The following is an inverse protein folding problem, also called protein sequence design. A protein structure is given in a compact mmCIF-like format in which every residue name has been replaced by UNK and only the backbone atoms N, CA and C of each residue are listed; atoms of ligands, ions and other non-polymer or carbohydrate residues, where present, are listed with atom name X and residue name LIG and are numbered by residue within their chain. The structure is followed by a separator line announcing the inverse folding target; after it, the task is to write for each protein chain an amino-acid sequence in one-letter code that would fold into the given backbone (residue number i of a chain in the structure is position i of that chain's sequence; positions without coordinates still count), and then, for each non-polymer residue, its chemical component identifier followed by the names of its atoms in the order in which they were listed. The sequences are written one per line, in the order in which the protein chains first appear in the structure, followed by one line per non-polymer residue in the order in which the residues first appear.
data_IF_654173607715
#
_entry.id   IF_654173607715
#
_cell.length_a   1.000
_cell.length_b   1.000
_cell.length_c   1.000
_cell.angle_alpha   90.00
_cell.angle_beta   90.00
_cell.angle_gamma   90.00
#
_symmetry.space_group_name_H-M   'P 1'
#
loop_
_entity.id
_entity.type
_entity.pdbx_description
1 polymer ?
#
# COMPACT_ATOMS: atom_id res chain seq x y z
N UNK A 1 11.09 -0.73 -0.32
CA UNK A 1 11.41 0.77 -0.36
C UNK A 1 10.00 1.89 -0.52
N UNK A 2 8.82 1.10 -0.49
CA UNK A 2 7.64 1.78 -0.58
C UNK A 2 7.14 2.58 0.25
N UNK A 3 7.61 2.09 1.78
CA UNK A 3 6.88 2.43 2.53
C UNK A 3 7.84 3.83 3.68
N UNK A 4 8.95 3.89 3.13
CA UNK A 4 10.13 4.91 3.06
C UNK A 4 9.54 6.46 2.17
N UNK A 5 8.75 5.56 1.29
CA UNK A 5 8.24 7.13 0.56
C UNK A 5 6.99 7.37 1.50
N UNK A 6 6.11 6.65 1.65
CA UNK A 6 5.28 7.25 2.40
C UNK A 6 4.90 7.69 3.50
N UNK A 7 6.38 7.17 4.60
CA UNK A 7 6.20 8.21 5.48
C UNK A 7 6.66 9.51 5.14
N UNK A 8 7.71 9.27 4.21
CA UNK A 8 8.37 10.95 3.38
C UNK A 8 7.00 12.05 3.12
N UNK A 9 6.17 11.20 2.71
CA UNK A 9 4.88 11.92 2.45
C UNK A 9 3.73 12.35 3.60
N UNK A 10 3.91 11.49 4.79
CA UNK A 10 3.41 11.63 6.15
C UNK A 10 3.67 12.50 6.90
N UNK A 11 5.03 13.03 6.66
CA UNK A 11 5.62 13.99 7.36
C UNK A 11 5.80 14.93 7.04
N UNK A 12 5.63 15.57 5.75
CA UNK A 12 5.51 16.57 4.68
C UNK A 12 3.67 17.19 5.04
N UNK A 13 2.79 15.97 4.76
CA UNK A 13 1.32 16.44 5.13
C UNK A 13 1.40 17.11 6.37
N UNK A 14 1.77 16.59 7.72
CA UNK A 14 1.60 16.87 9.29
C UNK A 14 2.23 18.23 9.48
N UNK A 15 3.31 18.40 8.97
CA UNK A 15 4.26 19.66 8.78
C UNK A 15 3.19 20.51 8.22
N UNK A 16 2.72 20.54 6.87
CA UNK A 16 1.87 21.51 6.45
C UNK A 16 0.46 21.86 7.28
N UNK A 17 0.17 20.82 7.93
CA UNK A 17 -1.12 20.65 8.68
C UNK A 17 -0.71 21.59 10.46
N UNK A 18 0.49 21.68 10.40
CA UNK A 18 1.23 22.57 11.87
C UNK A 18 1.67 24.10 11.15
N UNK A 19 1.61 24.08 10.20
CA UNK A 19 1.97 25.53 9.88
C UNK A 19 1.07 26.54 9.41
N UNK A 20 -0.32 25.86 9.35
CA UNK A 20 -1.80 26.03 8.75
C UNK A 20 -2.83 26.49 9.98
N UNK A 21 -3.66 27.53 9.85
CA UNK A 21 -4.35 28.01 11.14
C UNK A 21 -5.80 27.04 10.74
N UNK A 22 -5.87 26.81 9.00
CA UNK A 22 -7.09 26.63 8.47
C UNK A 22 -7.78 25.65 8.85
N UNK A 23 -9.23 25.23 9.80
CA UNK A 23 -9.35 23.66 9.81
C UNK A 23 -10.14 22.96 8.78
N UNK A 24 -10.10 23.85 7.78
CA UNK A 24 -10.26 23.08 6.64
C UNK A 24 -9.45 22.25 5.68
N UNK A 25 -7.96 23.13 5.91
CA UNK A 25 -7.22 22.77 5.01
C UNK A 25 -6.76 21.13 6.46
N UNK A 26 -6.32 21.63 7.22
CA UNK A 26 -5.97 20.56 8.26
C UNK A 26 -6.95 19.44 8.36
N UNK A 27 -7.94 19.49 7.94
CA UNK A 27 -9.06 18.35 7.96
C UNK A 27 -9.06 17.42 6.46
N UNK A 28 -8.40 18.79 5.85
CA UNK A 28 -8.33 17.84 4.54
C UNK A 28 -6.99 17.01 4.24
N UNK A 29 -5.82 17.41 4.57
CA UNK A 29 -4.75 16.86 5.26
C UNK A 29 -4.98 15.87 6.01
N UNK A 30 -5.72 15.07 7.08
CA UNK A 30 -6.12 14.26 7.73
C UNK A 30 -6.32 13.10 7.24
N UNK A 31 -7.69 13.67 6.45
CA UNK A 31 -8.19 12.38 5.12
C UNK A 31 -7.19 11.98 4.41
N UNK A 32 -6.05 12.64 3.42
CA UNK A 32 -5.15 12.24 2.65
C UNK A 32 -4.35 11.37 3.39
N UNK A 33 -3.68 11.69 5.24
CA UNK A 33 -2.48 10.75 5.54
C UNK A 33 -3.49 9.17 5.98
N UNK A 34 -5.03 9.60 5.90
CA UNK A 34 -5.89 7.83 5.92
C UNK A 34 -5.58 7.40 4.79
N UNK A 35 -5.66 7.72 3.70
CA UNK A 35 -5.82 7.27 3.01
C UNK A 35 -4.42 6.33 2.19
N UNK A 36 -2.72 7.37 2.63
CA UNK A 36 -1.61 7.20 2.48
C UNK A 36 -1.57 5.66 3.46
N UNK A 37 -2.41 5.26 4.74
CA UNK A 37 -2.17 4.30 5.80
C UNK A 37 -2.86 3.88 5.35
N UNK A 38 -4.35 3.69 4.78
CA UNK A 38 -4.99 2.50 4.25
C UNK A 38 -4.25 1.79 2.78
N UNK A 39 -3.77 2.73 2.19
CA UNK A 39 -3.27 1.82 1.06
C UNK A 39 -1.86 1.20 1.47
N UNK A 40 -1.43 1.33 2.43
CA UNK A 40 0.19 1.06 2.93
C UNK A 40 0.21 -0.17 3.75
N UNK A 41 -1.35 -0.45 4.57
CA UNK A 41 -1.20 -1.24 5.54
C UNK A 41 -2.56 -2.59 5.01
N UNK A 42 -3.26 -2.06 4.18
CA UNK A 42 -3.79 -2.92 3.29
C UNK A 42 -2.87 -3.66 2.42
N UNK A 43 -3.06 -5.39 2.71
CA UNK A 43 -1.89 -5.82 2.17
C UNK A 43 -3.32 -6.36 0.79
N UNK A 44 -2.21 -5.33 -0.49
CA UNK A 44 -3.64 -5.80 -1.53
C UNK A 44 -3.84 -7.50 -1.49
N UNK A 45 -5.32 -7.99 -1.92
CA UNK A 45 -5.36 -9.17 -1.74
C UNK A 45 -4.87 -9.46 -2.86
N UNK A 46 -4.02 -10.25 -2.55
CA UNK A 46 -3.24 -11.29 -3.91
C UNK A 46 -4.27 -12.10 -4.17
N UNK A 47 -5.28 -11.76 -5.25
CA UNK A 47 -6.31 -12.55 -6.08
C UNK A 47 -5.43 -13.61 -5.94
N UNK A 48 -5.06 -14.77 -5.33
CA UNK A 48 -4.86 -16.50 -5.95
C UNK A 48 -6.24 -16.88 -6.65
N UNK A 49 -5.72 -16.42 -7.87
CA UNK A 49 -6.31 -16.49 -9.43
C UNK A 49 -6.15 -18.48 -9.11
N UNK A 50 -6.73 -19.56 -8.34
CA UNK A 50 -6.91 -20.65 -8.64
C UNK A 50 -6.32 -21.22 -9.58
N UNK A 51 -5.95 -21.08 -11.05
CA UNK A 51 -5.83 -21.47 -12.43
C UNK A 51 -4.19 -21.12 -12.01
N UNK A 52 -3.65 -21.56 -11.87
CA UNK A 52 -1.86 -21.87 -12.40
C UNK A 52 -2.25 -23.07 -12.80
N UNK A 53 -2.01 -23.70 -14.37
CA UNK A 53 -1.66 -25.12 -14.29
C UNK A 53 0.05 -25.45 -13.90
N UNK A 54 -0.35 -26.33 -12.90
CA UNK A 54 0.90 -27.13 -12.51
C UNK A 54 1.32 -28.15 -14.30
N UNK A 55 2.43 -27.36 -14.22
CA UNK A 55 3.10 -27.31 -15.53
C UNK A 55 3.40 -29.43 -15.07
N UNK A 56 2.56 -30.80 -15.71
CA UNK A 56 3.24 -31.57 -15.69
C UNK A 56 4.46 -32.10 -15.71
N UNK A 57 4.90 -32.48 -14.18
CA UNK A 57 6.31 -33.29 -14.29
C UNK A 57 6.10 -34.54 -15.41
N UNK A 58 7.09 -34.71 -16.40
CA UNK A 58 6.96 -36.03 -16.83
C UNK A 58 7.63 -36.91 -15.69
N UNK A 59 6.25 -37.78 -15.55
CA UNK A 59 7.40 -39.04 -14.84
C UNK A 59 7.89 -40.06 -15.88
N UNK A 60 9.34 -39.76 -15.56
CA UNK A 60 10.71 -41.04 -16.52
C UNK A 60 10.25 -41.90 -15.76
N UNK A 61 9.51 -42.96 -16.30
CA UNK A 61 9.69 -44.16 -15.42
C UNK A 61 10.41 -44.99 -16.78
N UNK A 62 11.50 -45.78 -15.64
CA UNK A 62 12.64 -46.62 -15.79
C UNK A 62 12.18 -47.70 -17.05
N UNK A 63 13.02 -47.98 -18.21
CA UNK A 63 13.29 -49.14 -18.70
C UNK A 63 14.06 -49.46 -19.13
#
# INVERSE_FOLDING_TARGET
METSQAFRHLRTLIRAASETDSTVLIHDHLKMMIVVIDKATKPAKIQTIPNSPIAKMPRHTEG
#
